data_IF_492884302810
#
_entry.id   IF_492884302810
#
_cell.length_a   1.000
_cell.length_b   1.000
_cell.length_c   1.000
_cell.angle_alpha   90.00
_cell.angle_beta   90.00
_cell.angle_gamma   90.00
#
_symmetry.space_group_name_H-M   'P 1'
#
loop_
_entity.id
_entity.type
_entity.pdbx_description
1 polymer ?
#
# COMPACT_ATOMS: atom_id res chain seq x y z
N UNK A 1 24.02 -55.94 33.91
CA UNK A 1 24.19 -55.96 32.30
C UNK A 1 24.75 -54.82 32.05
N UNK A 2 26.03 -54.54 32.18
CA UNK A 2 26.74 -53.15 32.08
C UNK A 2 26.80 -53.12 30.42
N UNK A 3 26.56 -52.03 29.54
CA UNK A 3 26.67 -51.75 28.61
C UNK A 3 27.97 -50.45 28.12
N UNK A 4 28.97 -50.84 29.11
CA UNK A 4 29.81 -49.56 29.05
C UNK A 4 31.55 -50.00 28.34
N UNK A 5 31.32 -51.07 28.06
CA UNK A 5 33.14 -51.11 27.72
C UNK A 5 33.46 -50.92 26.48
N UNK A 6 32.85 -50.56 25.35
CA UNK A 6 32.84 -50.57 23.89
C UNK A 6 33.61 -49.03 23.59
N UNK A 7 32.99 -48.35 24.73
CA UNK A 7 33.61 -47.03 24.11
C UNK A 7 34.75 -46.43 24.09
N UNK A 8 35.74 -46.61 23.08
CA UNK A 8 36.82 -45.65 22.67
C UNK A 8 37.07 -44.27 23.15
N UNK A 9 38.70 -43.91 23.68
CA UNK A 9 38.52 -42.34 24.56
C UNK A 9 37.73 -41.40 23.32
N UNK A 10 38.19 -41.66 22.25
CA UNK A 10 37.60 -40.36 21.27
C UNK A 10 36.17 -40.11 20.79
N UNK A 11 35.51 -41.62 21.15
CA UNK A 11 33.82 -41.33 21.14
C UNK A 11 33.37 -40.80 22.22
N UNK A 12 33.87 -40.78 23.60
CA UNK A 12 33.46 -40.15 24.11
C UNK A 12 34.06 -38.59 24.52
N UNK A 13 34.90 -38.13 23.42
CA UNK A 13 35.20 -37.15 23.77
C UNK A 13 34.40 -35.99 22.63
N UNK A 14 34.10 -36.70 21.22
CA UNK A 14 33.12 -36.42 20.39
C UNK A 14 31.67 -36.21 21.44
N UNK A 15 31.10 -36.93 21.53
CA UNK A 15 29.97 -36.87 23.05
C UNK A 15 29.87 -35.67 23.55
N UNK A 16 31.33 -35.19 24.22
CA UNK A 16 31.09 -34.31 25.15
C UNK A 16 30.94 -32.80 24.46
N UNK A 17 31.91 -32.54 23.51
CA UNK A 17 32.07 -31.80 22.41
C UNK A 17 30.79 -31.22 21.63
N UNK A 18 29.94 -32.50 21.30
CA UNK A 18 28.58 -32.03 20.49
C UNK A 18 27.32 -31.72 21.85
N UNK A 19 27.50 -32.34 22.83
CA UNK A 19 26.62 -31.64 24.37
C UNK A 19 26.57 -29.69 24.87
N UNK A 20 28.27 -29.85 24.17
CA UNK A 20 28.14 -28.11 24.92
C UNK A 20 27.57 -27.43 23.17
N UNK A 21 27.85 -27.66 22.26
CA UNK A 21 27.16 -26.93 21.17
C UNK A 21 25.51 -27.31 21.00
N UNK A 22 25.37 -28.37 21.34
CA UNK A 22 23.50 -28.06 21.24
C UNK A 22 23.32 -27.39 22.86
N UNK A 23 23.78 -26.98 24.04
CA UNK A 23 23.44 -26.13 25.02
C UNK A 23 23.79 -25.28 24.62
N UNK A 24 24.12 -24.20 24.07
CA UNK A 24 24.76 -22.94 23.35
C UNK A 24 23.45 -22.25 22.26
N UNK A 25 23.54 -23.19 20.91
CA UNK A 25 22.95 -22.97 19.47
C UNK A 25 21.64 -23.06 19.78
N UNK A 26 21.04 -23.97 20.51
CA UNK A 26 19.53 -24.03 21.07
C UNK A 26 19.07 -22.53 21.50
N UNK A 27 19.72 -22.72 22.74
CA UNK A 27 18.73 -21.02 23.45
C UNK A 27 18.96 -20.13 22.50
N UNK A 28 19.92 -19.64 21.88
CA UNK A 28 20.29 -18.46 20.71
C UNK A 28 19.30 -18.68 19.80
N UNK A 29 18.88 -19.79 18.77
CA UNK A 29 17.50 -20.15 17.85
C UNK A 29 16.56 -19.79 18.16
N UNK A 30 15.79 -20.12 20.02
CA UNK A 30 14.99 -19.83 20.28
C UNK A 30 14.80 -18.53 20.76
N UNK A 31 15.81 -17.32 21.01
CA UNK A 31 15.81 -16.27 21.90
C UNK A 31 15.66 -15.47 19.93
N UNK A 32 16.60 -15.83 18.86
CA UNK A 32 15.91 -15.05 17.55
C UNK A 32 14.48 -15.35 17.04
N UNK A 33 13.89 -16.76 17.74
CA UNK A 33 12.34 -16.77 16.67
C UNK A 33 11.57 -15.97 17.49
N UNK A 34 12.29 -16.03 19.12
CA UNK A 34 11.05 -15.40 20.07
C UNK A 34 11.37 -13.82 19.62
N UNK A 35 12.30 -13.17 19.75
CA UNK A 35 12.83 -11.67 19.28
C UNK A 35 12.07 -11.78 17.83
N UNK A 36 11.76 -12.56 16.64
CA UNK A 36 11.12 -11.92 15.53
C UNK A 36 9.62 -12.25 15.78
N UNK A 37 9.03 -13.27 16.55
CA UNK A 37 7.78 -13.22 16.96
C UNK A 37 6.95 -11.95 17.57
N UNK A 38 8.03 -11.48 18.60
CA UNK A 38 7.92 -10.15 19.29
C UNK A 38 8.07 -9.28 18.20
N UNK A 39 8.65 -9.25 17.37
CA UNK A 39 8.36 -7.85 16.49
C UNK A 39 7.61 -8.09 15.58
N UNK A 40 7.04 -9.44 15.16
CA UNK A 40 6.06 -9.24 14.45
C UNK A 40 4.74 -9.28 15.04
N UNK A 41 4.66 -10.14 16.22
CA UNK A 41 3.49 -8.90 17.18
C UNK A 41 3.57 -7.70 17.41
N UNK A 42 4.55 -7.17 17.59
CA UNK A 42 4.91 -5.73 18.00
C UNK A 42 5.31 -4.77 16.53
N UNK A 43 4.79 -5.49 15.83
CA UNK A 43 4.45 -4.79 14.17
C UNK A 43 2.89 -4.22 14.65
N UNK A 44 2.77 -3.03 14.97
CA UNK A 44 1.59 -2.79 15.07
C UNK A 44 0.80 -3.07 13.94
N UNK A 45 -0.67 -3.73 13.84
CA UNK A 45 -1.13 -3.04 12.88
C UNK A 45 -1.21 -1.92 12.66
N UNK A 46 -0.87 -1.28 11.73
CA UNK A 46 -0.39 0.12 11.56
C UNK A 46 -1.95 0.91 11.58
N UNK A 47 -2.56 1.35 12.54
CA UNK A 47 -3.51 1.87 12.56
C UNK A 47 -2.78 2.94 11.83
N UNK A 48 -3.68 2.91 10.04
CA UNK A 48 -2.84 3.45 9.24
C UNK A 48 -3.15 5.11 8.67
N UNK A 49 -2.00 5.56 9.21
CA UNK A 49 -2.11 6.86 9.84
C UNK A 49 -2.03 7.21 8.48
N UNK A 50 -2.52 8.01 7.71
CA UNK A 50 -2.76 8.43 6.21
C UNK A 50 -1.73 8.76 5.87
N UNK A 51 -0.86 8.92 5.19
CA UNK A 51 0.10 9.31 4.47
C UNK A 51 0.09 10.98 4.22
N UNK A 52 1.08 11.93 4.95
CA UNK A 52 1.11 13.02 4.75
C UNK A 52 0.49 13.61 3.24
N UNK A 53 -0.07 14.40 3.14
CA UNK A 53 -0.78 15.06 2.04
C UNK A 53 0.25 16.46 1.25
N UNK A 54 1.14 15.84 0.54
CA UNK A 54 2.20 17.74 0.53
C UNK A 54 1.10 18.41 -0.03
N UNK A 55 1.58 19.55 -0.02
CA UNK A 55 0.48 21.09 0.15
C UNK A 55 0.34 21.46 -1.28
N UNK A 56 0.83 21.01 -2.55
CA UNK A 56 1.42 21.16 -3.72
C UNK A 56 0.42 20.25 -4.60
N UNK A 57 -0.08 18.94 -3.56
CA UNK A 57 -1.49 18.74 -4.28
C UNK A 57 -3.28 19.26 -3.20
N UNK A 58 -2.85 19.41 -2.63
CA UNK A 58 -4.42 19.89 -1.91
C UNK A 58 -4.81 21.51 -2.75
N UNK A 59 -6.29 21.36 -2.75
CA UNK A 59 -7.10 21.64 -3.72
C UNK A 59 -7.69 20.98 -4.55
N UNK A 60 -8.81 21.61 -4.87
CA UNK A 60 -9.57 21.03 -6.09
C UNK A 60 -8.79 21.19 -7.82
N UNK A 61 -9.46 19.95 -8.42
CA UNK A 61 -8.69 19.49 -9.58
C UNK A 61 -9.46 18.67 -10.73
N UNK A 62 -9.63 19.44 -11.61
CA UNK A 62 -11.03 19.32 -12.78
C UNK A 62 -10.13 19.23 -14.17
N UNK A 63 -10.38 18.61 -14.93
CA UNK A 63 -9.90 17.89 -16.20
C UNK A 63 -10.88 16.53 -16.79
N UNK A 64 -10.66 16.38 -17.99
CA UNK A 64 -10.64 14.97 -18.91
C UNK A 64 -9.80 13.64 -19.18
N UNK A 65 -10.44 12.81 -18.83
CA UNK A 65 -9.84 11.55 -18.92
C UNK A 65 -10.40 10.26 -19.80
N UNK A 66 -9.91 9.65 -20.33
CA UNK A 66 -10.44 8.58 -22.04
C UNK A 66 -9.72 7.38 -21.28
N UNK A 67 -10.43 6.51 -21.91
CA UNK A 67 -10.36 5.21 -21.88
C UNK A 67 -9.62 4.28 -23.11
N UNK A 68 -10.20 5.07 -24.23
CA UNK A 68 -10.09 4.61 -25.61
C UNK A 68 -11.80 4.45 -26.16
N UNK A 69 -12.33 4.60 -24.99
CA UNK A 69 -14.12 3.65 -25.45
C UNK A 69 -14.87 5.07 -25.33
N UNK A 70 -14.17 6.35 -24.37
CA UNK A 70 -15.43 6.97 -23.73
C UNK A 70 -14.21 7.93 -23.43
N UNK A 71 -15.22 9.17 -23.56
CA UNK A 71 -13.91 10.52 -22.48
C UNK A 71 -15.29 10.72 -20.85
N UNK A 72 -14.43 11.14 -19.98
CA UNK A 72 -15.50 11.53 -18.63
C UNK A 72 -15.04 12.96 -18.03
N UNK A 73 -15.51 13.65 -17.82
CA UNK A 73 -14.90 15.07 -16.87
C UNK A 73 -15.00 14.53 -15.67
N UNK A 74 -13.06 14.83 -15.08
CA UNK A 74 -13.37 14.09 -13.71
C UNK A 74 -13.06 15.27 -12.92
N UNK A 75 -13.77 15.07 -11.42
CA UNK A 75 -13.35 16.20 -10.66
C UNK A 75 -12.46 15.86 -9.30
N UNK A 76 -11.35 16.05 -9.05
CA UNK A 76 -10.54 15.22 -7.87
C UNK A 76 -10.38 16.55 -6.52
N UNK A 77 -10.61 16.29 -5.33
CA UNK A 77 -10.47 17.18 -4.29
C UNK A 77 -9.60 16.54 -3.34
N UNK A 78 -8.48 17.28 -3.06
CA UNK A 78 -7.73 17.02 -1.55
C UNK A 78 -7.73 17.59 -1.10
N UNK A 79 -7.79 17.17 0.21
CA UNK A 79 -7.39 18.15 1.68
C UNK A 79 -8.84 17.62 2.46
N UNK A 80 -9.56 16.84 2.52
CA UNK A 80 -10.50 16.68 3.63
C UNK A 80 -10.05 16.55 5.07
N UNK A 81 -10.77 16.98 5.91
CA UNK A 81 -10.59 17.21 7.18
C UNK A 81 -10.33 15.81 8.17
N UNK A 82 -10.63 14.66 7.16
CA UNK A 82 -11.10 13.49 7.74
C UNK A 82 -9.92 12.44 6.59
N UNK A 83 -8.88 12.24 7.55
CA UNK A 83 -7.62 11.47 7.04
C UNK A 83 -8.31 9.93 6.40
N UNK A 84 -9.37 9.41 6.41
CA UNK A 84 -9.98 8.59 5.71
C UNK A 84 -10.59 8.86 4.53
N UNK A 85 -10.64 9.52 4.08
CA UNK A 85 -11.89 10.17 2.88
C UNK A 85 -10.77 11.51 2.74
N UNK A 86 -9.80 11.62 2.92
CA UNK A 86 -8.95 13.16 2.23
C UNK A 86 -8.92 13.35 1.30
N UNK A 87 -9.11 12.62 0.29
CA UNK A 87 -9.39 12.69 -1.10
C UNK A 87 -10.76 12.46 -1.60
N UNK A 88 -11.57 12.74 -2.35
CA UNK A 88 -12.68 12.52 -3.20
C UNK A 88 -12.68 12.67 -4.67
N UNK A 89 -13.16 12.01 -5.24
CA UNK A 89 -13.39 12.02 -6.97
C UNK A 89 -14.31 11.64 -7.30
N UNK A 90 -14.76 12.27 -8.60
CA UNK A 90 -15.71 11.85 -9.40
C UNK A 90 -15.18 12.11 -10.89
N UNK A 91 -16.16 10.82 -11.89
CA UNK A 91 -16.05 10.94 -13.05
C UNK A 91 -17.45 10.83 -14.09
N UNK A 92 -17.38 11.37 -14.40
CA UNK A 92 -19.17 11.77 -15.42
C UNK A 92 -18.96 11.65 -16.69
N UNK A 93 -19.16 10.55 -17.41
CA UNK A 93 -19.37 9.67 -18.81
C UNK A 93 -19.90 11.31 -19.76
N UNK A 94 -18.86 11.44 -20.45
CA UNK A 94 -19.65 12.98 -21.22
C UNK A 94 -20.81 12.07 -22.68
N UNK A 95 -21.04 11.16 -22.80
CA UNK A 95 -22.01 10.12 -23.86
C UNK A 95 -23.19 10.27 -23.43
N UNK A 96 -23.19 9.43 -21.55
CA UNK A 96 -24.27 9.17 -20.83
C UNK A 96 -24.79 10.16 -19.88
N UNK A 97 -23.83 11.39 -19.49
CA UNK A 97 -24.08 11.38 -18.11
C UNK A 97 -24.36 10.84 -17.25
N UNK A 98 -23.95 9.30 -17.10
CA UNK A 98 -23.62 9.00 -16.05
C UNK A 98 -22.44 9.12 -15.34
N UNK A 99 -22.63 9.53 -13.32
CA UNK A 99 -21.72 10.00 -12.57
C UNK A 99 -21.43 9.01 -11.80
N UNK A 100 -20.18 8.46 -11.32
CA UNK A 100 -19.73 7.82 -10.08
C UNK A 100 -18.63 8.89 -9.30
N UNK A 101 -19.03 8.86 -7.93
CA UNK A 101 -18.63 9.45 -6.70
C UNK A 101 -17.78 8.34 -6.15
N UNK A 102 -16.57 8.83 -5.36
CA UNK A 102 -15.67 8.03 -5.27
C UNK A 102 -15.06 8.65 -3.47
N UNK A 103 -14.90 7.80 -3.06
CA UNK A 103 -14.23 8.41 -1.74
C UNK A 103 -12.24 7.79 -1.70
N UNK A 104 -11.43 8.38 -1.38
CA UNK A 104 -9.94 8.21 -1.74
C UNK A 104 -9.18 8.44 -0.73
N UNK A 105 -8.99 6.84 0.11
CA UNK A 105 -7.40 7.06 0.93
C UNK A 105 -6.40 7.09 0.43
N UNK A 106 -4.89 8.47 0.70
CA UNK A 106 -3.95 8.18 0.47
C UNK A 106 -3.04 6.90 1.07
N UNK A 107 -2.68 5.98 0.06
CA UNK A 107 -2.15 4.80 0.98
C UNK A 107 -0.68 5.21 0.93
N UNK A 108 -0.22 6.42 -0.25
CA UNK A 108 1.59 6.60 -0.51
C UNK A 108 1.58 8.36 -0.87
N UNK A 109 2.07 8.36 -0.46
CA UNK A 109 2.08 10.41 -0.64
C UNK A 109 3.80 10.42 -0.95
N UNK A 110 4.39 10.83 -2.18
CA UNK A 110 5.54 11.71 -2.13
C UNK A 110 5.45 13.08 -2.52
N UNK A 111 6.67 13.95 -3.21
CA UNK A 111 6.38 15.53 -3.27
C UNK A 111 5.85 15.09 -4.43
N UNK A 112 5.71 14.49 -5.67
CA UNK A 112 5.42 14.73 -7.47
C UNK A 112 4.53 13.46 -7.19
N UNK A 113 3.78 12.59 -6.23
CA UNK A 113 3.13 11.20 -6.72
C UNK A 113 2.23 11.00 -5.56
N UNK A 114 1.47 10.82 -5.92
CA UNK A 114 0.19 10.31 -4.92
C UNK A 114 -0.71 9.10 -5.27
N UNK A 115 -0.76 7.82 -4.43
CA UNK A 115 -0.90 6.60 -4.68
C UNK A 115 -2.51 6.59 -4.10
N UNK A 116 -3.57 6.45 -4.42
CA UNK A 116 -4.97 6.14 -3.30
C UNK A 116 -5.58 4.85 -3.71
N UNK A 117 -6.15 4.54 -2.79
CA UNK A 117 -7.21 3.35 -2.39
C UNK A 117 -8.49 3.88 -2.39
N UNK A 118 -9.17 3.89 -3.72
CA UNK A 118 -10.11 4.58 -3.71
C UNK A 118 -11.89 3.09 -3.47
N UNK A 119 -12.83 3.77 -2.79
CA UNK A 119 -14.03 3.17 -2.84
C UNK A 119 -15.17 3.80 -3.35
N UNK A 120 -15.85 3.06 -4.25
CA UNK A 120 -16.87 3.72 -4.77
C UNK A 120 -17.69 3.88 -3.94
N UNK A 121 -18.87 5.57 -3.91
CA UNK A 121 -19.39 5.76 -2.79
C UNK A 121 -21.25 5.93 -3.69
N UNK A 122 -21.13 5.98 -5.14
CA UNK A 122 -22.43 6.19 -5.31
C UNK A 122 -22.02 6.14 -6.58
N UNK A 123 -23.40 5.79 -7.63
CA UNK A 123 -23.60 6.88 -8.86
C UNK A 123 -23.43 5.20 -9.75
N UNK A 124 -23.57 5.41 -10.96
CA UNK A 124 -23.34 4.34 -11.94
C UNK A 124 -22.35 4.39 -12.91
N UNK A 125 -21.73 3.27 -13.26
CA UNK A 125 -20.49 3.39 -14.15
C UNK A 125 -19.63 3.11 -13.00
N UNK A 126 -19.50 3.27 -12.29
CA UNK A 126 -18.37 2.36 -11.15
C UNK A 126 -17.91 1.39 -11.39
N UNK A 127 -16.67 0.93 -11.60
CA UNK A 127 -15.88 -0.30 -11.96
C UNK A 127 -15.42 -0.58 -10.88
N UNK A 128 -16.48 -1.07 -9.09
CA UNK A 128 -15.89 -1.42 -8.52
C UNK A 128 -14.50 -0.50 -7.93
N UNK A 129 -13.87 -1.15 -6.64
CA UNK A 129 -12.66 -0.50 -6.08
C UNK A 129 -11.39 -0.52 -6.41
N UNK A 130 -11.23 0.49 -7.00
CA UNK A 130 -9.71 0.65 -7.69
C UNK A 130 -8.81 1.32 -6.94
N UNK A 131 -7.69 1.55 -7.70
CA UNK A 131 -6.30 1.93 -7.46
C UNK A 131 -6.39 3.55 -8.25
N UNK A 132 -6.14 5.18 -8.09
CA UNK A 132 -5.65 6.02 -8.41
C UNK A 132 -4.70 6.78 -8.35
N UNK A 133 -3.56 6.31 -9.21
CA UNK A 133 -2.38 7.26 -9.18
C UNK A 133 -2.65 8.82 -9.74
N UNK A 134 -1.66 10.28 -8.79
CA UNK A 134 -1.69 11.32 -9.03
C UNK A 134 -0.51 11.52 -9.57
N UNK A 135 0.16 12.17 -10.37
CA UNK A 135 1.13 12.60 -10.46
C UNK A 135 1.57 14.42 -10.75
N UNK A 136 1.89 15.17 -10.13
CA UNK A 136 2.15 16.65 -10.52
C UNK A 136 3.68 16.85 -11.33
N UNK A 137 3.22 17.71 -12.43
CA UNK A 137 3.89 17.90 -13.63
C UNK A 137 4.41 19.44 -13.36
N UNK A 138 5.53 19.58 -13.65
CA UNK A 138 6.43 20.94 -13.08
C UNK A 138 5.46 22.30 -13.67
N UNK A 139 4.50 21.25 -15.05
CA UNK A 139 3.86 23.02 -15.35
C UNK A 139 2.50 23.30 -14.40
N UNK A 140 2.37 22.62 -13.57
CA UNK A 140 1.32 22.44 -12.35
C UNK A 140 -0.02 21.85 -12.67
N UNK A 141 -0.18 20.97 -13.95
CA UNK A 141 -1.36 20.36 -14.01
C UNK A 141 -1.20 18.45 -13.13
N UNK A 142 -2.00 18.03 -12.92
CA UNK A 142 -1.88 16.77 -12.90
C UNK A 142 -2.50 15.42 -13.78
N UNK A 143 -1.22 14.90 -14.26
CA UNK A 143 -1.75 12.94 -14.46
C UNK A 143 -2.70 12.61 -13.48
N UNK A 144 -3.81 12.14 -13.89
CA UNK A 144 -4.85 11.47 -13.16
C UNK A 144 -4.67 10.04 -13.99
N UNK A 145 -4.94 8.99 -13.48
CA UNK A 145 -4.52 7.68 -13.94
C UNK A 145 -5.64 6.64 -13.10
N UNK A 146 -6.85 5.90 -13.81
CA UNK A 146 -7.53 4.66 -12.68
C UNK A 146 -7.35 3.40 -13.07
N UNK A 147 -6.98 2.24 -12.72
CA UNK A 147 -6.69 1.33 -12.98
C UNK A 147 -5.46 0.41 -13.77
N UNK A 148 -5.76 -0.54 -13.93
CA UNK A 148 -4.51 -1.75 -14.86
C UNK A 148 -4.22 -1.09 -15.85
N UNK A 149 -2.65 -0.63 -16.80
CA UNK A 149 -2.45 0.36 -17.52
C UNK A 149 -3.47 -0.08 -18.64
N UNK A 150 -3.79 -1.61 -18.83
CA UNK A 150 -4.14 -1.93 -19.66
C UNK A 150 -5.91 -1.41 -19.84
N UNK A 151 -6.66 -0.56 -20.01
CA UNK A 151 -7.86 0.20 -19.84
C UNK A 151 -7.68 1.02 -18.62
N UNK A 152 -6.81 1.62 -18.37
CA UNK A 152 -6.85 2.34 -17.48
C UNK A 152 -7.44 3.67 -18.16
N UNK A 153 -8.47 4.22 -17.09
CA UNK A 153 -8.75 5.98 -17.25
C UNK A 153 -7.50 6.31 -17.14
N UNK A 154 -7.09 7.64 -18.35
CA UNK A 154 -6.31 8.25 -17.91
C UNK A 154 -6.33 10.32 -18.50
N UNK A 155 -6.29 11.08 -17.65
CA UNK A 155 -6.04 12.08 -17.93
C UNK A 155 -5.13 13.61 -17.75
N UNK A 156 -5.45 14.49 -17.98
CA UNK A 156 -4.64 15.69 -17.36
C UNK A 156 -5.56 16.29 -16.39
N UNK A 157 -5.18 16.84 -15.08
CA UNK A 157 -6.41 17.64 -14.67
C UNK A 157 -5.39 18.93 -14.35
N UNK A 158 -6.73 20.03 -13.78
CA UNK A 158 -5.97 21.23 -13.59
C UNK A 158 -6.53 21.83 -12.59
N UNK A 159 -6.01 22.57 -11.81
CA UNK A 159 -6.01 23.56 -10.30
C UNK A 159 -7.32 24.01 -10.77
N UNK A 160 -8.39 24.73 -9.81
CA UNK A 160 -9.52 25.17 -9.92
C UNK A 160 -9.16 26.34 -9.24
#
# INVERSE_FOLDING_TARGET
MARDHWETPEQRAIRRKNRLRFAIVAPLAILLVAWAVVAYLRSPESEDAAAPIAPAFQGEWQGVADNGRGSFDVVLRIGSENPEDAVTSSYTDKASGARCDRAERVVRSTESELTLAARSTNGAGCDGDAESTVQLHTDGSLAYRVGAPDGALTGTLRKV
#
